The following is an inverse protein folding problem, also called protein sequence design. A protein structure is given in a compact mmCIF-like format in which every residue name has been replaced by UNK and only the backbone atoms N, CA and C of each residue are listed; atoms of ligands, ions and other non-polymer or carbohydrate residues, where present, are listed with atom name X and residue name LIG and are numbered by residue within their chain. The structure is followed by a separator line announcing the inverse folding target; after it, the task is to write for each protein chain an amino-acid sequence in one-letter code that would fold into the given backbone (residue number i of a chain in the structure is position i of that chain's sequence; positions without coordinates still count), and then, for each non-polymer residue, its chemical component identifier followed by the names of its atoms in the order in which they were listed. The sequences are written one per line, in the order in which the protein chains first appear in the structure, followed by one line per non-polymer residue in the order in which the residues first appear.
data_IF_394830077384
#
_entry.id   IF_394830077384
#
_cell.length_a   1.000
_cell.length_b   1.000
_cell.length_c   1.000
_cell.angle_alpha   90.00
_cell.angle_beta   90.00
_cell.angle_gamma   90.00
#
_symmetry.space_group_name_H-M   'P 1'
#
loop_
_entity.id
_entity.type
_entity.pdbx_description
1 polymer ?
#
# COMPACT_ATOMS: atom_id res chain seq x y z
N UNK A 1 -13.38 -14.20 19.17
CA UNK A 1 -14.35 -14.51 18.38
C UNK A 1 -14.99 -15.63 18.59
N UNK A 2 -16.16 -15.65 18.32
CA UNK A 2 -16.78 -16.98 18.69
C UNK A 2 -16.25 -18.42 16.81
N UNK A 3 -16.69 -17.27 15.84
CA UNK A 3 -16.11 -17.72 14.81
C UNK A 3 -14.74 -18.50 14.34
N UNK A 4 -13.95 -18.32 15.52
CA UNK A 4 -12.40 -18.62 15.60
C UNK A 4 -12.47 -19.76 15.94
N UNK A 5 -13.36 -20.16 16.84
CA UNK A 5 -13.85 -22.00 17.16
C UNK A 5 -14.38 -23.07 16.30
N UNK A 6 -15.62 -22.22 15.12
CA UNK A 6 -16.15 -23.22 14.30
C UNK A 6 -15.18 -23.83 13.18
N UNK A 7 -15.59 -25.06 13.15
CA UNK A 7 -14.81 -25.68 12.13
C UNK A 7 -14.61 -25.04 10.84
N UNK A 8 -13.58 -25.07 10.19
CA UNK A 8 -13.01 -24.59 8.51
C UNK A 8 -13.94 -25.47 7.90
N UNK A 9 -15.11 -24.73 6.93
CA UNK A 9 -15.87 -24.72 6.20
C UNK A 9 -15.00 -24.98 4.84
N UNK A 10 -14.89 -25.74 3.97
CA UNK A 10 -14.38 -25.76 2.21
C UNK A 10 -14.80 -24.50 2.05
N UNK A 11 -13.65 -23.56 1.60
CA UNK A 11 -14.02 -22.48 0.70
C UNK A 11 -13.26 -22.46 -0.55
N UNK A 12 -13.54 -21.40 -1.70
CA UNK A 12 -12.73 -21.41 -2.74
C UNK A 12 -11.53 -20.30 -2.58
N UNK A 13 -10.30 -20.28 -2.65
CA UNK A 13 -9.31 -19.58 -2.89
C UNK A 13 -9.06 -19.50 -4.11
N UNK A 14 -8.92 -18.34 -4.44
CA UNK A 14 -8.65 -17.83 -5.98
C UNK A 14 -6.96 -17.08 -5.57
N UNK A 15 -6.38 -17.41 -6.75
CA UNK A 15 -4.79 -17.51 -6.75
C UNK A 15 -4.90 -15.71 -8.10
N UNK A 16 -4.44 -14.77 -7.80
CA UNK A 16 -4.26 -14.16 -8.94
C UNK A 16 -2.94 -14.10 -9.63
N UNK A 17 -3.53 -14.27 -11.18
CA UNK A 17 -2.09 -14.41 -12.02
C UNK A 17 -1.07 -13.50 -11.94
N UNK A 18 -1.25 -12.41 -11.79
CA UNK A 18 -0.69 -11.33 -11.73
C UNK A 18 -0.07 -11.11 -10.45
N UNK A 19 -0.23 -11.96 -9.19
CA UNK A 19 0.75 -11.92 -8.29
C UNK A 19 1.97 -12.82 -8.26
N UNK A 20 1.80 -13.55 -9.55
CA UNK A 20 2.95 -15.24 -9.39
C UNK A 20 3.71 -14.75 -10.53
N UNK A 21 3.91 -13.94 -10.98
CA UNK A 21 4.75 -13.47 -12.42
C UNK A 21 6.27 -13.53 -11.80
N UNK A 22 7.28 -12.78 -12.69
CA UNK A 22 8.87 -12.65 -12.47
C UNK A 22 8.72 -11.68 -11.49
N UNK A 23 9.72 -11.73 -10.89
CA UNK A 23 10.58 -11.38 -9.52
C UNK A 23 9.72 -11.75 -8.45
N UNK A 24 9.08 -12.78 -7.76
CA UNK A 24 9.10 -13.18 -6.73
C UNK A 24 10.43 -14.19 -6.45
N UNK A 25 10.63 -13.94 -5.22
CA UNK A 25 11.97 -14.57 -4.54
C UNK A 25 11.91 -15.89 -4.50
N UNK A 26 12.91 -16.55 -5.10
CA UNK A 26 12.16 -18.57 -4.92
C UNK A 26 11.80 -18.80 -3.80
N UNK A 27 12.61 -18.24 -2.65
CA UNK A 27 11.69 -18.73 -1.12
C UNK A 27 10.43 -18.58 -0.75
N UNK A 28 10.43 -16.94 -1.42
CA UNK A 28 8.37 -16.82 -0.97
C UNK A 28 7.96 -17.88 -1.82
N UNK A 29 8.38 -17.89 -3.06
CA UNK A 29 7.73 -19.15 -4.49
C UNK A 29 7.10 -19.98 -3.82
N UNK A 30 8.21 -20.90 -3.21
CA UNK A 30 8.21 -21.97 -2.77
C UNK A 30 7.54 -21.86 -0.91
N UNK A 31 7.22 -21.30 -0.48
CA UNK A 31 6.28 -21.01 0.62
C UNK A 31 5.11 -20.85 0.40
N UNK A 32 4.77 -20.17 -0.99
CA UNK A 32 3.05 -19.58 -0.97
C UNK A 32 2.89 -21.16 -1.24
N UNK A 33 3.69 -21.67 -2.69
CA UNK A 33 3.08 -22.96 -2.91
C UNK A 33 3.00 -24.13 -1.85
N UNK A 34 3.75 -24.45 -0.98
CA UNK A 34 3.57 -25.41 0.09
C UNK A 34 2.62 -24.89 0.50
N UNK A 35 1.75 -23.76 1.14
CA UNK A 35 0.67 -22.80 1.51
C UNK A 35 -0.62 -23.23 0.66
N UNK A 36 -0.64 -23.43 -0.34
CA UNK A 36 -1.46 -23.79 -1.62
C UNK A 36 -1.96 -25.17 -1.60
N UNK A 37 -0.55 -26.18 -1.35
CA UNK A 37 -0.75 -27.39 -1.13
C UNK A 37 -1.64 -27.64 0.25
N UNK A 38 -1.43 -26.86 1.22
CA UNK A 38 -1.97 -27.25 2.60
C UNK A 38 -3.21 -27.32 2.52
N UNK A 39 -3.75 -25.80 1.49
CA UNK A 39 -4.90 -25.69 2.05
C UNK A 39 -5.79 -26.66 0.60
N UNK A 40 -5.12 -27.29 -0.50
CA UNK A 40 -5.56 -27.89 -1.35
C UNK A 40 -5.76 -29.51 -0.10
N UNK A 41 -5.18 -29.98 0.15
CA UNK A 41 -5.76 -30.80 1.58
C UNK A 41 -6.44 -30.89 2.14
N UNK A 42 -7.02 -29.87 2.53
CA UNK A 42 -7.63 -29.40 3.51
C UNK A 42 -9.09 -29.51 3.36
N UNK A 43 -8.98 -29.58 1.69
CA UNK A 43 -10.24 -29.64 0.88
C UNK A 43 -10.88 -28.08 0.81
N UNK A 44 -9.70 -27.38 0.84
CA UNK A 44 -10.33 -26.11 -0.15
C UNK A 44 -9.82 -26.15 -1.56
N UNK A 45 -11.09 -25.69 -2.38
CA UNK A 45 -11.13 -25.57 -3.56
C UNK A 45 -10.07 -23.95 -4.21
N UNK A 46 -9.27 -24.95 -5.19
CA UNK A 46 -8.46 -23.65 -5.64
C UNK A 46 -8.29 -22.89 -6.72
N UNK A 47 -8.43 -21.89 -7.42
CA UNK A 47 -8.86 -21.33 -8.86
C UNK A 47 -7.96 -20.45 -9.04
N UNK A 48 -7.39 -20.10 -10.60
CA UNK A 48 -6.46 -19.63 -10.86
C UNK A 48 -7.52 -18.17 -11.05
N UNK A 49 -7.28 -16.99 -10.78
CA UNK A 49 -8.67 -15.29 -11.19
C UNK A 49 -7.44 -14.47 -11.78
N UNK A 50 -7.86 -13.51 -11.96
CA UNK A 50 -7.11 -12.11 -12.60
C UNK A 50 -7.93 -10.69 -11.97
N UNK A 51 -6.28 -10.24 -11.63
CA UNK A 51 -6.76 -8.47 -11.57
C UNK A 51 -6.12 -7.75 -12.31
N UNK A 52 -6.44 -7.72 -13.76
CA UNK A 52 -5.56 -6.99 -14.44
C UNK A 52 -5.02 -5.64 -14.36
N UNK A 53 -6.26 -5.05 -13.67
CA UNK A 53 -5.70 -3.18 -12.96
C UNK A 53 -4.82 -3.78 -12.19
N UNK A 54 -4.53 -4.41 -11.55
CA UNK A 54 -3.44 -3.99 -10.58
C UNK A 54 -1.69 -4.07 -10.53
N UNK A 55 -1.38 -3.89 -12.16
CA UNK A 55 -0.08 -3.40 -11.95
C UNK A 55 -0.33 -1.58 -12.38
N UNK A 56 -1.52 -1.25 -12.08
CA UNK A 56 -1.35 0.05 -11.97
C UNK A 56 -1.91 0.48 -10.29
N UNK A 57 -1.57 -0.49 -9.14
CA UNK A 57 -1.57 -0.15 -7.64
C UNK A 57 -0.52 0.38 -7.09
N UNK A 58 0.76 0.45 -7.58
CA UNK A 58 1.94 1.40 -7.39
C UNK A 58 1.61 2.49 -7.51
N UNK A 59 1.64 3.34 -8.72
CA UNK A 59 1.10 4.72 -8.95
C UNK A 59 0.15 5.45 -8.58
N UNK A 60 -1.28 4.30 -8.46
CA UNK A 60 -2.33 4.67 -8.06
C UNK A 60 -2.56 5.27 -6.34
N UNK A 61 -1.48 4.21 -5.61
CA UNK A 61 -1.17 4.41 -4.17
C UNK A 61 -0.57 5.59 -3.86
N UNK A 62 0.79 5.95 -4.56
CA UNK A 62 1.98 6.44 -4.34
C UNK A 62 1.24 8.11 -4.80
N UNK A 63 -0.03 8.22 -5.47
CA UNK A 63 -0.22 9.48 -5.62
C UNK A 63 -1.54 10.18 -4.44
N UNK A 64 -2.41 8.75 -4.57
CA UNK A 64 -3.32 8.99 -3.11
C UNK A 64 -2.74 9.19 -1.45
N UNK A 65 -1.93 7.82 -1.51
CA UNK A 65 -1.55 8.18 -0.13
C UNK A 65 -0.63 9.37 0.09
N UNK A 66 0.18 10.19 -0.82
CA UNK A 66 0.55 11.40 -0.41
C UNK A 66 -0.13 12.14 -0.22
N UNK A 67 -1.24 12.24 -1.27
CA UNK A 67 -2.36 13.32 -1.19
C UNK A 67 -2.89 13.65 0.74
N UNK A 68 -3.16 12.13 0.65
CA UNK A 68 -3.73 12.36 2.19
C UNK A 68 -3.14 12.30 3.02
N UNK A 69 -1.80 11.74 3.13
CA UNK A 69 -0.53 12.23 3.97
C UNK A 69 -0.36 13.66 3.98
N UNK A 70 -0.13 14.30 3.03
CA UNK A 70 0.20 16.00 2.98
C UNK A 70 -1.07 16.61 3.56
N UNK A 71 -2.63 16.54 3.21
CA UNK A 71 -4.00 16.82 4.13
C UNK A 71 -3.69 16.62 5.90
N UNK A 72 -3.54 15.29 5.87
CA UNK A 72 -3.91 14.43 7.13
C UNK A 72 -2.77 14.91 7.99
N UNK A 73 -1.17 15.01 7.48
CA UNK A 73 0.01 15.43 8.22
C UNK A 73 0.08 17.09 8.73
N UNK A 74 -1.01 18.19 7.80
CA UNK A 74 -1.29 19.49 8.11
C UNK A 74 -1.54 19.82 9.89
N UNK A 75 -2.47 19.13 10.21
CA UNK A 75 -2.84 19.18 11.75
C UNK A 75 -1.33 19.25 12.84
N UNK A 76 -0.21 18.29 12.27
CA UNK A 76 0.14 18.54 13.28
C UNK A 76 1.87 19.83 13.22
N UNK A 77 1.18 21.22 13.82
CA UNK A 77 1.62 22.43 13.54
C UNK A 77 2.40 23.17 14.58
N UNK A 78 2.74 22.22 15.51
CA UNK A 78 3.53 22.59 16.68
C UNK A 78 2.93 23.92 18.18
N UNK A 79 1.26 24.14 17.58
CA UNK A 79 0.48 25.07 18.03
C UNK A 79 -0.22 23.80 19.19
N UNK A 80 -1.52 23.12 18.55
CA UNK A 80 -2.26 22.07 19.10
C UNK A 80 -1.57 20.51 19.41
N UNK A 81 -1.00 19.63 18.41
CA UNK A 81 -0.57 18.95 18.03
C UNK A 81 1.24 18.87 17.82
N UNK A 82 2.00 17.74 18.48
CA UNK A 82 3.45 17.96 18.25
C UNK A 82 4.43 18.81 19.32
N UNK A 83 5.68 18.74 19.16
CA UNK A 83 6.49 19.88 20.03
C UNK A 83 6.59 20.77 19.17
N UNK A 84 6.77 21.83 19.72
CA UNK A 84 7.17 23.32 19.08
C UNK A 84 8.39 23.49 19.52
N UNK A 85 9.21 23.89 18.07
CA UNK A 85 10.28 24.62 17.74
C UNK A 85 10.67 25.52 18.61
N UNK A 86 11.60 25.49 18.99
CA UNK A 86 12.28 26.79 20.31
C UNK A 86 12.36 28.00 19.21
N UNK A 87 12.75 28.15 18.37
CA UNK A 87 13.14 29.15 17.67
C UNK A 87 12.53 30.06 16.61
N UNK A 88 10.94 29.79 17.08
CA UNK A 88 10.30 29.83 16.59
C UNK A 88 9.50 31.34 16.84
N UNK A 89 9.65 32.94 16.21
CA UNK A 89 9.38 34.24 16.27
C UNK A 89 7.96 34.57 16.22
N UNK A 90 7.52 33.74 15.18
CA UNK A 90 5.54 34.26 14.56
C UNK A 90 5.32 32.37 14.14
N UNK A 91 3.82 32.91 14.07
CA UNK A 91 3.29 31.73 13.25
C UNK A 91 3.39 30.87 12.63
N UNK A 92 4.17 31.98 11.30
CA UNK A 92 4.70 31.17 10.33
C UNK A 92 5.70 30.57 10.43
N UNK A 93 6.73 30.85 11.49
CA UNK A 93 7.91 30.18 11.90
C UNK A 93 7.70 28.79 12.74
N UNK A 94 6.45 29.15 13.12
CA UNK A 94 6.24 27.99 14.28
C UNK A 94 6.01 27.02 14.01
N UNK A 95 5.22 26.74 12.72
CA UNK A 95 4.53 25.76 11.85
C UNK A 95 5.52 25.05 10.75
N UNK A 96 6.20 26.30 10.14
CA UNK A 96 7.32 25.69 9.44
C UNK A 96 8.64 24.91 10.29
N UNK A 97 9.31 25.49 11.30
CA UNK A 97 10.15 25.12 11.96
C UNK A 97 9.68 23.19 13.19
N UNK A 98 8.56 23.59 13.47
CA UNK A 98 8.27 22.30 13.83
C UNK A 98 7.92 21.05 13.14
N UNK A 99 7.49 21.32 11.84
CA UNK A 99 7.69 20.18 11.15
C UNK A 99 8.94 19.98 10.59
N UNK A 100 9.51 20.81 10.60
CA UNK A 100 11.19 20.47 9.54
C UNK A 100 11.78 20.39 10.57
N UNK A 101 11.61 20.20 11.92
CA UNK A 101 12.49 19.34 13.02
C UNK A 101 12.00 18.06 13.63
N UNK A 102 10.42 18.18 13.39
CA UNK A 102 9.31 17.07 13.72
C UNK A 102 9.36 15.37 13.07
N UNK A 103 9.41 16.05 11.65
CA UNK A 103 9.20 15.78 10.15
C UNK A 103 10.83 14.56 10.00
N UNK A 104 10.60 13.42 9.54
CA UNK A 104 11.65 12.36 8.72
C UNK A 104 11.37 12.89 7.58
N UNK A 105 12.70 12.29 6.55
CA UNK A 105 12.95 12.97 5.41
C UNK A 105 11.50 12.53 4.39
N UNK A 106 11.54 11.25 4.57
CA UNK A 106 10.48 10.45 3.70
C UNK A 106 8.99 11.28 3.54
N UNK A 107 9.03 11.53 4.99
CA UNK A 107 6.97 12.31 5.29
C UNK A 107 7.41 13.36 4.97
N UNK A 108 8.27 14.61 5.21
CA UNK A 108 8.63 15.75 4.41
C UNK A 108 8.54 15.63 3.16
N UNK A 109 8.89 14.85 2.11
CA UNK A 109 8.57 14.28 0.84
C UNK A 109 7.56 13.92 0.76
N UNK A 110 7.12 12.79 1.09
CA UNK A 110 5.40 12.77 1.03
C UNK A 110 4.45 13.55 0.81
N UNK A 111 4.71 15.02 2.33
CA UNK A 111 3.65 15.96 1.61
C UNK A 111 4.11 16.96 0.55
N UNK A 112 5.31 17.36 0.04
CA UNK A 112 5.12 17.56 -0.99
C UNK A 112 4.75 17.32 -2.01
N UNK A 113 5.05 15.87 -2.25
CA UNK A 113 4.37 15.55 -3.29
C UNK A 113 3.22 15.59 -3.14
N UNK A 114 2.58 15.13 -2.01
CA UNK A 114 0.88 14.89 -1.96
C UNK A 114 0.41 16.34 -2.06
N UNK A 115 1.01 17.60 -2.00
CA UNK A 115 0.65 18.84 -1.60
C UNK A 115 0.64 19.49 -3.58
N UNK A 116 2.15 18.89 -3.98
CA UNK A 116 2.06 18.98 -5.70
C UNK A 116 0.86 18.59 -6.01
N UNK A 117 0.75 17.41 -6.26
CA UNK A 117 -1.09 16.56 -6.81
C UNK A 117 -2.06 16.95 -6.33
N UNK A 118 -2.65 17.82 -5.11
CA UNK A 118 -3.45 18.34 -5.12
C UNK A 118 -3.59 20.24 -5.11
N UNK A 119 -1.95 20.20 -5.94
CA UNK A 119 -2.26 21.62 -6.77
C UNK A 119 -3.11 22.11 -7.57
N UNK A 120 -3.86 23.05 -8.00
CA UNK A 120 -4.94 23.59 -8.89
C UNK A 120 -4.70 23.16 -10.00
N UNK A 121 -3.50 23.11 -10.67
CA UNK A 121 -2.51 22.91 -12.28
C UNK A 121 -2.36 21.38 -12.63
N UNK A 122 -2.26 20.11 -11.26
CA UNK A 122 -2.01 18.90 -11.13
C UNK A 122 -3.43 18.06 -10.93
N UNK A 123 -4.00 18.91 -9.95
CA UNK A 123 -5.15 17.85 -9.39
C UNK A 123 -5.96 16.67 -10.35
N UNK A 124 -6.53 17.59 -11.74
CA UNK A 124 -7.23 16.45 -12.78
C UNK A 124 -6.29 15.42 -13.04
N UNK A 125 -4.64 15.99 -13.58
CA UNK A 125 -4.28 14.80 -14.10
C UNK A 125 -3.43 13.86 -13.50
N UNK A 126 -3.99 14.14 -11.81
CA UNK A 126 -2.96 13.01 -11.38
C UNK A 126 -3.85 12.53 -10.15
N UNK A 127 -4.37 13.13 -9.20
CA UNK A 127 -5.13 12.84 -7.87
C UNK A 127 -6.68 12.10 -8.41
N UNK A 128 -7.50 12.69 -9.61
CA UNK A 128 -8.74 12.61 -9.90
C UNK A 128 -8.02 11.24 -10.82
N UNK A 129 -7.73 11.72 -11.45
CA UNK A 129 -6.81 10.11 -12.52
C UNK A 129 -6.76 9.22 -11.55
N UNK A 130 -6.05 9.08 -10.51
CA UNK A 130 -5.46 7.79 -9.61
C UNK A 130 -7.06 7.56 -8.55
N UNK A 131 -8.04 8.41 -8.66
CA UNK A 131 -9.26 8.17 -7.52
C UNK A 131 -9.76 7.14 -8.88
N UNK A 132 -10.11 7.31 -10.07
CA UNK A 132 -10.76 6.49 -11.16
C UNK A 132 -9.99 5.05 -11.31
N UNK A 133 -9.12 5.36 -11.40
CA UNK A 133 -8.15 4.43 -11.63
C UNK A 133 -8.25 3.44 -10.78
N UNK A 134 -8.12 3.80 -8.98
CA UNK A 134 -8.53 3.59 -7.82
C UNK A 134 -10.28 2.41 -7.93
N UNK A 135 -10.93 2.86 -8.56
CA UNK A 135 -12.30 2.69 -9.14
C UNK A 135 -12.01 1.12 -9.88
N UNK A 136 -11.32 1.60 -10.70
CA UNK A 136 -10.99 0.21 -11.74
C UNK A 136 -10.55 -1.20 -11.04
N UNK A 137 -9.64 -0.60 -10.43
CA UNK A 137 -8.65 -1.86 -9.33
C UNK A 137 -9.93 -2.22 -7.98
N UNK A 138 -10.93 -1.65 -7.50
CA UNK A 138 -12.18 -2.13 -6.76
C UNK A 138 -12.93 -3.02 -7.34
N UNK A 139 -13.56 -2.48 -8.54
CA UNK A 139 -13.96 -3.42 -9.75
C UNK A 139 -13.83 -4.66 -10.15
N UNK A 140 -12.33 -4.87 -9.93
CA UNK A 140 -11.60 -6.46 -10.78
C UNK A 140 -11.74 -7.07 -9.15
N UNK A 141 -11.71 -6.63 -7.63
CA UNK A 141 -12.01 -7.34 -6.61
C UNK A 141 -13.28 -7.44 -6.61
N UNK A 142 -14.21 -6.81 -7.01
CA UNK A 142 -15.65 -6.92 -6.92
C UNK A 142 -15.88 -8.20 -7.36
N UNK A 143 -15.42 -8.00 -9.09
CA UNK A 143 -15.60 -9.19 -9.60
C UNK A 143 -15.10 -9.95 -9.42
N UNK A 144 -14.24 -10.37 -8.68
CA UNK A 144 -13.66 -11.59 -8.34
C UNK A 144 -14.26 -12.14 -7.14
N UNK A 145 -14.62 -11.68 -6.44
CA UNK A 145 -15.47 -12.12 -5.05
C UNK A 145 -16.86 -12.30 -5.48
N UNK A 146 -17.25 -12.40 -6.34
CA UNK A 146 -18.47 -13.20 -6.75
C UNK A 146 -18.10 -14.72 -7.06
N UNK A 147 -16.91 -14.91 -7.44
CA UNK A 147 -16.38 -16.52 -7.50
C UNK A 147 -15.72 -16.85 -6.59
N UNK A 148 -15.00 -16.39 -5.79
CA UNK A 148 -13.70 -16.99 -4.72
C UNK A 148 -14.05 -16.09 -3.18
N UNK A 149 -13.91 -16.84 -2.55
CA UNK A 149 -14.52 -16.62 -0.96
C UNK A 149 -13.00 -15.89 -0.26
N UNK A 150 -11.80 -16.21 -0.82
CA UNK A 150 -10.83 -16.00 -0.19
C UNK A 150 -9.98 -15.36 -1.17
N UNK A 151 -8.75 -14.30 -1.27
CA UNK A 151 -7.70 -14.31 -2.49
C UNK A 151 -6.77 -14.75 -1.53
N UNK A 152 -5.83 -15.40 -2.05
CA UNK A 152 -4.12 -15.65 -1.75
C UNK A 152 -3.22 -15.02 -2.79
N UNK A 153 -2.34 -14.20 -2.16
CA UNK A 153 -1.41 -14.14 -2.42
C UNK A 153 0.01 -13.67 -1.77
N UNK A 154 1.15 -13.64 -2.14
CA UNK A 154 2.42 -13.00 -1.16
C UNK A 154 2.17 -11.87 -0.59
N UNK A 155 2.41 -11.96 0.85
CA UNK A 155 2.57 -10.51 1.30
C UNK A 155 3.59 -9.45 0.81
N UNK A 156 4.57 -10.24 0.75
CA UNK A 156 5.95 -9.06 -0.12
C UNK A 156 6.44 -10.13 -1.20
N UNK A 157 7.25 -9.41 -2.41
CA UNK A 157 8.13 -9.94 -3.24
C UNK A 157 9.52 -10.62 -3.00
N UNK A 158 9.48 -10.68 -1.78
CA UNK A 158 11.19 -11.14 -1.08
C UNK A 158 11.21 -11.30 0.68
N UNK A 159 11.80 -12.64 0.91
CA UNK A 159 11.99 -11.95 2.28
C UNK A 159 12.48 -10.91 3.00
N UNK A 160 13.05 -10.56 4.11
CA UNK A 160 13.56 -9.38 5.03
C UNK A 160 14.88 -9.36 4.41
N UNK A 161 14.80 -7.80 4.18
CA UNK A 161 16.02 -7.57 3.76
C UNK A 161 16.70 -6.59 5.34
N UNK A 162 17.82 -6.67 4.69
CA UNK A 162 18.41 -6.10 5.57
C UNK A 162 19.29 -4.68 5.72
N UNK A 163 19.29 -3.90 6.39
CA UNK A 163 19.57 -2.58 6.94
C UNK A 163 19.78 -1.60 6.04
N UNK A 164 19.86 -1.27 5.11
CA UNK A 164 20.01 -0.16 4.51
C UNK A 164 20.13 -0.56 3.04
N UNK A 165 19.93 -1.65 2.57
CA UNK A 165 19.93 -2.39 1.44
C UNK A 165 19.33 -1.65 0.32
N UNK A 166 17.98 -1.50 0.34
CA UNK A 166 17.01 -0.80 -0.94
C UNK A 166 17.33 0.24 0.02
N UNK A 167 18.41 1.32 0.53
CA UNK A 167 18.07 2.93 0.39
C UNK A 167 18.29 3.76 -1.05
N UNK A 168 18.91 2.91 -1.42
CA UNK A 168 19.54 3.36 -2.87
C UNK A 168 18.85 3.14 -4.24
N UNK A 169 17.50 2.32 -3.79
CA UNK A 169 16.46 2.05 -5.10
C UNK A 169 15.39 1.76 -4.11
N UNK A 170 14.46 3.38 -4.73
CA UNK A 170 13.18 3.39 -4.22
C UNK A 170 12.44 2.67 -4.92
N UNK A 171 12.44 2.46 -5.73
CA UNK A 171 11.55 1.18 -6.96
C UNK A 171 11.10 -0.29 -5.92
N UNK A 172 12.57 -0.63 -5.83
CA UNK A 172 12.12 -2.10 -4.95
C UNK A 172 11.62 -1.83 -3.73
N UNK A 173 11.80 -0.55 -2.90
CA UNK A 173 11.45 -0.54 -1.39
C UNK A 173 9.77 -0.52 -1.78
N UNK A 174 9.28 0.49 -3.00
CA UNK A 174 7.61 0.77 -3.19
C UNK A 174 6.98 -0.64 -3.38
N UNK A 175 8.15 -1.48 -4.22
CA UNK A 175 7.16 -3.04 -4.76
C UNK A 175 6.89 -4.04 -3.66
N UNK A 176 7.79 -3.60 -2.50
CA UNK A 176 7.71 -4.32 -0.99
C UNK A 176 6.49 -3.80 0.05
N UNK A 177 5.64 -2.26 -0.24
CA UNK A 177 4.69 -1.81 0.21
C UNK A 177 3.22 -2.55 -0.67
N UNK A 178 3.42 -3.16 -1.40
CA UNK A 178 1.87 -3.57 -2.07
C UNK A 178 1.99 -4.70 -2.66
#
# INVERSE_FOLDING_TARGET
SAALRDPLTPCTLGLPKEFFGEGIDEEVRKAIDQTIEFYRRLGHKIVEISLPTTDLAIPVYYVIATAEASSNLARYDGIRYTSRSEQSENAINVYAKSRGEGFGEEVKRRCILGAYGLSSGYYDAYYLKAQKTRTLIREDFSRVFKEVDVILTPTAPTPAFKFGEKSNDPISMYLSDI
#
